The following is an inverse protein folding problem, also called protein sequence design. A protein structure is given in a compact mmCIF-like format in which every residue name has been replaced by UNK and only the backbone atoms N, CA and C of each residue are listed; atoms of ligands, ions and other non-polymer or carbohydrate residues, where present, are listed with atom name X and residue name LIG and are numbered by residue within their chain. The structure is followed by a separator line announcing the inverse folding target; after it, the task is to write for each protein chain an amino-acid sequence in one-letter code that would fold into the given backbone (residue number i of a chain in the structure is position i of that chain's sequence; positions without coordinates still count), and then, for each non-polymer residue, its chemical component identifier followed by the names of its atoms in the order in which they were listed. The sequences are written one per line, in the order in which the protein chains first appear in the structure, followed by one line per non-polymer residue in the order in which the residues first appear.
data_IF_676987847319
#
_entry.id   IF_676987847319
#
_cell.length_a   1.000
_cell.length_b   1.000
_cell.length_c   1.000
_cell.angle_alpha   90.00
_cell.angle_beta   90.00
_cell.angle_gamma   90.00
#
_symmetry.space_group_name_H-M   'P 1'
#
loop_
_entity.id
_entity.type
_entity.pdbx_description
1 polymer ?
#
# COMPACT_ATOMS: atom_id res chain seq x y z
N UNK A 1 -60.20 -26.59 6.37
CA UNK A 1 -59.13 -26.90 5.29
C UNK A 1 -58.46 -25.75 4.59
N UNK A 2 -58.18 -24.53 5.45
CA UNK A 2 -58.05 -23.54 4.45
C UNK A 2 -57.00 -22.74 5.47
N UNK A 3 -56.22 -23.22 6.70
CA UNK A 3 -55.69 -22.73 7.43
C UNK A 3 -53.85 -23.47 7.45
N UNK A 4 -53.24 -23.98 6.70
CA UNK A 4 -52.33 -24.72 6.91
C UNK A 4 -51.31 -24.46 5.50
N UNK A 5 -51.85 -23.11 4.73
CA UNK A 5 -51.32 -22.88 3.27
C UNK A 5 -50.18 -21.20 4.04
N UNK A 6 -50.67 -20.78 4.88
CA UNK A 6 -50.34 -19.33 4.59
C UNK A 6 -49.14 -19.31 5.77
N UNK A 7 -48.88 -20.50 6.65
CA UNK A 7 -47.98 -20.18 7.39
C UNK A 7 -46.68 -20.82 6.14
N UNK A 8 -46.25 -21.76 5.47
CA UNK A 8 -45.08 -21.78 4.47
C UNK A 8 -44.47 -20.66 3.82
N UNK A 9 -45.28 -19.75 3.40
CA UNK A 9 -44.43 -19.10 2.49
C UNK A 9 -44.04 -17.77 3.18
N UNK A 10 -44.53 -17.33 4.61
CA UNK A 10 -43.70 -16.53 5.03
C UNK A 10 -42.13 -16.85 5.05
N UNK A 11 -41.80 -18.30 5.46
CA UNK A 11 -40.56 -18.59 6.06
C UNK A 11 -39.96 -18.34 4.41
N UNK A 12 -40.55 -18.88 3.38
CA UNK A 12 -39.46 -18.32 2.69
C UNK A 12 -38.99 -17.19 1.97
N UNK A 13 -39.97 -16.15 2.25
CA UNK A 13 -39.20 -14.64 2.12
C UNK A 13 -38.74 -14.08 3.33
N UNK A 14 -38.86 -14.86 4.61
CA UNK A 14 -37.50 -14.28 5.69
C UNK A 14 -36.22 -14.56 5.15
N UNK A 15 -35.81 -15.80 4.30
CA UNK A 15 -34.75 -16.77 4.41
C UNK A 15 -34.18 -15.87 3.12
N UNK A 16 -34.58 -14.71 2.08
CA UNK A 16 -34.59 -14.47 0.86
C UNK A 16 -33.52 -13.31 1.23
N UNK A 17 -34.36 -12.58 2.50
CA UNK A 17 -33.70 -11.23 2.88
C UNK A 17 -32.26 -11.18 4.07
N UNK A 18 -32.29 -12.30 4.50
CA UNK A 18 -31.13 -12.83 5.01
C UNK A 18 -29.99 -12.71 3.60
N UNK A 19 -29.73 -13.16 2.88
CA UNK A 19 -28.84 -13.54 2.49
C UNK A 19 -28.33 -12.47 1.60
N UNK A 20 -28.93 -11.03 1.30
CA UNK A 20 -28.84 -10.12 1.13
C UNK A 20 -28.24 -9.11 1.74
N UNK A 21 -27.93 -9.26 3.24
CA UNK A 21 -27.51 -8.52 4.33
C UNK A 21 -25.65 -8.92 4.29
N UNK A 22 -25.16 -9.48 3.70
CA UNK A 22 -24.15 -9.65 3.69
C UNK A 22 -22.55 -9.36 3.05
N UNK A 23 -23.23 -8.54 1.71
CA UNK A 23 -22.60 -7.68 0.84
C UNK A 23 -22.50 -6.15 0.87
N UNK A 24 -23.04 -6.04 2.01
CA UNK A 24 -22.46 -4.64 1.94
C UNK A 24 -21.01 -3.70 2.65
N UNK A 25 -20.17 -4.53 1.72
CA UNK A 25 -18.13 -3.86 2.11
C UNK A 25 -18.35 -2.93 1.27
N UNK A 26 -18.09 -2.14 1.66
CA UNK A 26 -18.11 -0.50 0.97
C UNK A 26 -17.31 -0.59 -0.47
N UNK A 27 -18.24 -0.32 -1.73
CA UNK A 27 -17.23 -0.54 -3.11
C UNK A 27 -17.10 0.70 -2.93
N UNK A 28 -15.85 1.22 -2.48
CA UNK A 28 -15.65 2.74 -2.27
C UNK A 28 -14.50 2.50 -3.91
N UNK A 29 -15.23 3.49 -4.91
CA UNK A 29 -14.21 4.09 -5.74
C UNK A 29 -12.72 4.49 -5.79
N UNK A 30 -11.74 3.85 -6.08
CA UNK A 30 -10.37 4.42 -6.03
C UNK A 30 -10.49 5.77 -6.37
N UNK A 31 -10.66 6.42 -6.98
CA UNK A 31 -11.42 7.76 -7.74
C UNK A 31 -11.43 8.34 -6.71
N UNK A 32 -12.31 8.04 -5.81
CA UNK A 32 -13.04 8.67 -4.81
C UNK A 32 -11.85 9.28 -3.90
N UNK A 33 -10.93 8.77 -3.70
CA UNK A 33 -9.76 8.86 -2.57
C UNK A 33 -8.77 9.81 -3.47
N UNK A 34 -8.59 9.27 -5.03
CA UNK A 34 -7.85 10.43 -5.47
C UNK A 34 -7.83 11.67 -6.11
N UNK A 35 -9.26 12.06 -6.15
CA UNK A 35 -10.10 13.21 -6.17
C UNK A 35 -10.14 13.61 -4.87
N UNK A 36 -10.24 13.22 -3.75
CA UNK A 36 -10.22 13.53 -2.47
C UNK A 36 -8.34 13.64 -2.43
N UNK A 37 -7.61 13.24 -2.74
CA UNK A 37 -5.88 13.46 -2.87
C UNK A 37 -5.65 14.63 -3.64
N UNK A 38 -6.20 14.91 -4.34
CA UNK A 38 -6.00 16.01 -5.62
C UNK A 38 -5.00 15.53 -6.66
N UNK A 39 -5.14 14.37 -6.92
CA UNK A 39 -4.35 13.65 -7.91
C UNK A 39 -5.04 12.28 -9.10
N UNK A 40 -4.46 12.20 -10.15
CA UNK A 40 -5.00 11.64 -10.80
C UNK A 40 -4.52 9.32 -10.78
N UNK A 41 -5.80 8.95 -10.46
CA UNK A 41 -6.01 7.78 -10.35
C UNK A 41 -4.98 6.70 -11.26
N UNK A 42 -3.86 6.07 -11.12
CA UNK A 42 -3.09 5.26 -12.16
C UNK A 42 -3.87 3.71 -11.46
N UNK A 43 -4.41 3.06 -12.85
CA UNK A 43 -4.68 1.57 -12.74
C UNK A 43 -4.50 0.88 -13.20
N UNK A 44 -2.68 1.00 -13.21
CA UNK A 44 -1.66 0.15 -14.48
C UNK A 44 -0.56 0.28 -13.33
N UNK A 45 0.18 -1.19 -13.85
CA UNK A 45 1.36 -1.60 -13.36
C UNK A 45 2.79 -0.67 -13.68
N UNK A 46 3.23 0.03 -13.15
CA UNK A 46 4.22 0.67 -13.38
C UNK A 46 5.80 0.53 -12.98
N UNK A 47 6.93 0.50 -13.60
CA UNK A 47 8.16 0.28 -13.49
C UNK A 47 8.87 1.35 -13.03
N UNK A 48 10.05 1.79 -11.69
CA UNK A 48 10.22 2.69 -11.61
C UNK A 48 12.12 1.94 -11.59
N UNK A 49 13.25 2.84 -11.49
CA UNK A 49 14.22 2.69 -11.31
C UNK A 49 14.76 3.91 -10.05
N UNK A 50 14.93 3.32 -8.87
CA UNK A 50 16.12 3.60 -8.11
C UNK A 50 17.62 3.98 -8.43
N UNK A 51 17.77 5.15 -8.09
CA UNK A 51 19.51 5.36 -7.92
C UNK A 51 19.95 5.65 -6.87
N UNK A 52 20.83 5.23 -6.06
CA UNK A 52 21.26 4.95 -4.75
C UNK A 52 22.47 5.44 -4.97
N UNK A 53 22.84 5.94 -3.67
CA UNK A 53 24.66 5.85 -3.36
C UNK A 53 25.35 4.51 -3.06
N UNK A 54 24.61 3.26 -3.24
CA UNK A 54 25.10 2.11 -3.27
C UNK A 54 25.01 1.67 -4.37
N UNK A 55 24.37 2.04 -5.60
CA UNK A 55 23.65 1.21 -6.95
C UNK A 55 22.35 1.50 -7.08
N UNK A 56 21.76 0.90 -8.20
CA UNK A 56 20.48 0.85 -8.74
C UNK A 56 19.77 -0.12 -8.60
N UNK A 57 18.25 -0.07 -8.35
CA UNK A 57 17.67 -0.97 -8.52
C UNK A 57 16.23 -0.69 -9.01
N UNK A 58 15.68 -1.65 -10.09
CA UNK A 58 14.41 -1.67 -10.28
C UNK A 58 12.95 -1.68 -9.35
N UNK A 59 12.00 -1.05 -9.32
CA UNK A 59 10.62 -1.67 -8.80
C UNK A 59 9.49 -1.59 -9.61
N UNK A 60 8.96 -2.74 -9.48
CA UNK A 60 7.58 -2.94 -9.87
C UNK A 60 6.37 -2.75 -9.35
N UNK A 61 5.26 -1.63 -9.27
CA UNK A 61 4.67 -1.28 -8.72
C UNK A 61 3.35 -1.77 -9.34
N UNK A 62 2.53 -2.14 -8.04
CA UNK A 62 1.04 -2.45 -8.22
C UNK A 62 -0.12 -1.87 -8.39
N UNK A 63 0.21 -0.74 -9.52
CA UNK A 63 -0.69 0.11 -9.59
C UNK A 63 -2.62 -0.47 -9.84
N UNK A 64 -2.59 -1.66 -10.38
CA UNK A 64 -3.68 -2.43 -10.47
C UNK A 64 -4.37 -2.81 -9.38
N UNK A 65 -3.30 -2.85 -8.08
CA UNK A 65 -4.04 -3.91 -7.20
C UNK A 65 -4.08 -2.50 -5.56
N UNK A 66 -3.23 -1.58 -5.75
CA UNK A 66 -3.29 -0.32 -4.70
C UNK A 66 -2.96 0.61 -5.84
N UNK A 67 -4.16 1.50 -6.41
CA UNK A 67 -4.21 2.75 -6.94
C UNK A 67 -3.75 4.01 -6.66
N UNK A 68 -4.69 4.00 -5.31
CA UNK A 68 -4.39 5.42 -4.51
C UNK A 68 -2.59 4.76 -4.11
N UNK A 69 -2.13 4.10 -3.28
CA UNK A 69 -1.07 4.40 -3.02
C UNK A 69 0.16 4.49 -3.80
N UNK A 70 0.37 3.71 -5.22
CA UNK A 70 0.95 3.88 -6.11
C UNK A 70 1.04 5.24 -7.13
N UNK A 71 -0.69 5.96 -6.94
CA UNK A 71 -0.61 7.28 -7.70
C UNK A 71 0.09 7.98 -6.74
N UNK A 72 -0.14 8.15 -5.36
CA UNK A 72 0.34 9.02 -4.25
C UNK A 72 1.93 8.95 -4.31
N UNK A 73 2.25 7.69 -4.68
CA UNK A 73 3.91 7.46 -4.90
C UNK A 73 4.57 8.11 -5.81
N UNK A 74 3.46 7.85 -7.16
CA UNK A 74 4.20 8.50 -8.56
C UNK A 74 3.99 9.77 -8.11
N UNK A 75 3.18 10.70 -7.96
CA UNK A 75 3.04 12.26 -7.68
C UNK A 75 4.43 12.68 -6.64
N UNK A 76 4.87 11.83 -5.78
CA UNK A 76 6.14 12.22 -5.25
C UNK A 76 6.91 12.16 -5.21
N UNK A 77 7.15 11.40 -6.62
CA UNK A 77 8.40 11.17 -7.85
C UNK A 77 8.32 12.50 -8.60
N UNK A 78 7.28 12.62 -9.34
CA UNK A 78 7.16 14.07 -9.82
C UNK A 78 7.61 15.43 -9.41
N UNK A 79 7.10 15.28 -7.93
CA UNK A 79 7.69 16.41 -7.41
C UNK A 79 8.82 16.33 -6.66
N UNK A 80 9.66 15.04 -6.52
CA UNK A 80 10.73 15.11 -6.82
C UNK A 80 11.63 15.09 -4.79
N UNK A 81 10.40 14.16 -4.54
CA UNK A 81 9.57 14.38 -2.68
C UNK A 81 11.45 13.66 -2.20
N UNK A 82 11.74 12.42 -2.99
CA UNK A 82 12.60 11.06 -2.51
C UNK A 82 13.98 11.72 -3.03
N UNK A 83 14.14 12.87 -3.57
CA UNK A 83 15.47 13.20 -4.10
C UNK A 83 16.35 13.33 -2.77
N UNK A 84 17.50 13.47 -2.34
CA UNK A 84 18.81 12.74 -1.65
C UNK A 84 17.85 12.85 -0.01
N UNK A 85 17.46 12.17 -0.09
CA UNK A 85 16.52 11.82 1.33
C UNK A 85 17.41 10.24 1.49
N UNK A 86 17.71 10.06 2.89
CA UNK A 86 18.14 9.01 3.64
C UNK A 86 17.49 7.71 3.49
N UNK A 87 18.42 6.59 3.72
CA UNK A 87 17.14 5.56 4.42
C UNK A 87 17.59 5.67 5.93
N UNK A 88 16.53 6.27 6.53
CA UNK A 88 16.99 6.69 7.98
C UNK A 88 16.60 5.95 8.77
N UNK A 89 16.42 4.54 8.77
CA UNK A 89 15.63 3.63 9.50
C UNK A 89 16.49 2.08 9.07
N UNK A 90 17.04 1.51 9.75
CA UNK A 90 17.42 -0.32 9.32
C UNK A 90 17.02 -0.81 10.22
N UNK A 91 16.56 -1.79 10.95
CA UNK A 91 16.22 -2.79 11.57
C UNK A 91 16.40 -4.13 11.27
N UNK A 92 17.57 -4.74 11.81
CA UNK A 92 18.05 -6.16 11.11
C UNK A 92 17.98 -6.92 12.40
N UNK A 93 17.28 -7.80 12.20
CA UNK A 93 16.97 -9.24 12.79
C UNK A 93 18.12 -10.29 11.98
N UNK A 94 18.59 -11.58 12.68
CA UNK A 94 19.00 -12.85 11.89
C UNK A 94 19.23 -13.24 10.50
N UNK A 95 18.07 -12.99 10.41
CA UNK A 95 17.01 -13.47 9.09
C UNK A 95 16.81 -12.14 8.35
N UNK A 96 15.85 -11.38 8.83
CA UNK A 96 15.13 -10.32 8.08
C UNK A 96 15.93 -9.17 8.32
N UNK A 97 15.44 -8.14 7.32
CA UNK A 97 15.78 -6.67 7.26
C UNK A 97 14.91 -5.96 6.80
N UNK A 98 14.57 -4.78 7.78
CA UNK A 98 13.71 -3.56 7.07
C UNK A 98 14.13 -2.36 6.77
N UNK A 99 14.34 -2.21 5.74
CA UNK A 99 14.91 -0.19 5.29
C UNK A 99 13.87 0.36 4.87
N UNK A 100 14.12 1.15 5.83
CA UNK A 100 12.91 2.35 5.69
C UNK A 100 13.97 4.02 5.22
N UNK A 101 12.93 4.37 4.39
CA UNK A 101 13.03 5.30 3.02
C UNK A 101 11.91 6.13 2.92
N UNK A 102 12.45 7.01 2.39
CA UNK A 102 11.43 8.67 2.26
C UNK A 102 11.61 9.52 2.83
N UNK A 103 10.36 10.54 3.60
CA UNK A 103 11.26 11.75 4.42
C UNK A 103 10.76 11.31 5.51
N UNK A 104 12.18 11.32 6.46
CA UNK A 104 12.05 10.82 7.79
C UNK A 104 11.45 12.15 8.34
N UNK A 105 10.31 11.53 9.60
CA UNK A 105 9.35 12.40 10.19
C UNK A 105 10.03 13.23 11.26
N UNK A 106 11.82 12.98 11.73
CA UNK A 106 12.11 13.66 12.80
C UNK A 106 12.80 14.66 11.79
N UNK A 107 12.79 14.35 10.55
CA UNK A 107 13.73 15.80 9.70
C UNK A 107 12.73 17.15 9.82
N UNK A 108 13.06 17.97 10.77
CA UNK A 108 12.26 19.70 10.30
C UNK A 108 12.44 20.26 8.85
N UNK A 109 13.21 19.68 7.90
CA UNK A 109 12.95 19.97 6.98
C UNK A 109 12.14 19.99 5.66
N UNK A 110 11.23 18.43 6.14
CA UNK A 110 10.08 18.06 6.09
C UNK A 110 8.72 19.10 6.14
N UNK A 111 8.69 19.93 7.06
CA UNK A 111 7.55 20.84 7.40
C UNK A 111 7.78 21.87 6.14
N UNK A 112 9.01 22.29 6.10
CA UNK A 112 9.40 23.62 4.82
C UNK A 112 8.78 22.75 3.54
N UNK A 113 9.10 21.69 3.07
CA UNK A 113 8.78 21.26 1.99
C UNK A 113 7.30 20.49 2.04
N UNK A 114 6.75 20.18 2.69
CA UNK A 114 5.14 20.35 2.84
C UNK A 114 4.46 21.37 2.63
N UNK A 115 4.98 22.31 3.61
CA UNK A 115 4.53 23.42 3.53
C UNK A 115 3.91 24.39 2.14
N UNK A 116 5.39 23.92 0.96
CA UNK A 116 5.74 24.59 -0.24
C UNK A 116 4.25 23.42 -1.03
N UNK A 117 3.88 22.00 -1.17
CA UNK A 117 3.11 21.29 -1.42
C UNK A 117 1.94 21.47 -1.39
N UNK A 118 1.38 22.32 -1.23
CA UNK A 118 0.18 22.89 -0.92
C UNK A 118 -1.18 21.42 -0.93
N UNK A 119 -0.67 20.26 -1.66
CA UNK A 119 -1.35 19.24 -1.84
C UNK A 119 -1.46 17.77 -0.70
N UNK A 120 -0.59 17.94 -0.43
CA UNK A 120 -0.64 16.28 0.38
C UNK A 120 -1.09 16.37 1.61
N UNK A 121 -1.91 15.18 1.65
CA UNK A 121 -2.77 14.81 3.28
C UNK A 121 -1.36 13.93 3.50
N UNK A 122 -1.22 13.92 5.22
CA UNK A 122 -0.09 13.17 5.86
C UNK A 122 -0.20 11.74 5.68
N UNK A 123 -1.09 11.80 5.31
CA UNK A 123 -1.86 10.31 5.50
C UNK A 123 -2.74 10.12 4.00
N UNK A 124 -2.37 8.73 3.51
CA UNK A 124 -3.54 7.81 2.71
C UNK A 124 -3.83 6.81 3.52
N UNK A 125 -5.35 6.17 2.81
CA UNK A 125 -5.67 4.76 3.32
C UNK A 125 -5.06 3.89 3.17
N UNK A 126 -5.01 3.13 3.63
CA UNK A 126 -4.10 1.36 4.00
C UNK A 126 -5.02 0.88 2.76
N UNK A 127 -4.65 0.25 1.92
CA UNK A 127 -4.90 -0.18 0.49
C UNK A 127 -4.15 -1.90 0.29
N UNK A 128 -5.72 -2.71 0.63
CA UNK A 128 -5.25 -4.32 1.23
C UNK A 128 -6.49 -5.09 -0.26
N UNK A 129 -6.17 -5.53 -1.07
CA UNK A 129 -6.27 -6.35 -2.46
C UNK A 129 -6.58 -8.03 -1.95
N UNK A 130 -7.49 -8.27 -2.48
CA UNK A 130 -8.14 -9.75 -2.07
C UNK A 130 -8.36 -10.43 -3.75
N UNK A 131 -7.96 -11.74 -3.79
CA UNK A 131 -8.33 -11.93 -5.24
C UNK A 131 -9.23 -12.44 -5.42
N UNK A 132 -10.65 -12.51 -5.15
CA UNK A 132 -11.86 -12.10 -5.33
C UNK A 132 -12.56 -11.06 -5.87
N UNK A 133 -11.75 -10.04 -4.92
CA UNK A 133 -12.41 -8.55 -5.46
C UNK A 133 -11.89 -7.56 -6.32
N UNK A 134 -12.79 -6.77 -7.00
CA UNK A 134 -12.58 -6.12 -8.33
C UNK A 134 -12.03 -5.34 -7.88
N UNK A 135 -12.06 -4.58 -6.73
CA UNK A 135 -10.98 -3.17 -6.48
C UNK A 135 -10.92 -3.58 -4.97
N UNK A 136 -9.66 -2.97 -4.22
CA UNK A 136 -9.17 -3.01 -3.22
C UNK A 136 -9.81 -2.32 -2.12
N UNK A 137 -9.78 -3.08 -0.80
CA UNK A 137 -10.57 -2.69 0.23
C UNK A 137 -9.78 -1.18 0.99
N UNK A 138 -10.44 -0.33 1.00
CA UNK A 138 -9.77 0.94 2.02
C UNK A 138 -10.08 1.23 3.43
N UNK A 139 -9.12 1.67 4.06
CA UNK A 139 -8.87 1.55 5.73
C UNK A 139 -9.15 0.61 6.32
N UNK A 140 -8.83 -1.07 5.73
CA UNK A 140 -9.46 -1.90 6.27
C UNK A 140 -8.07 -2.97 6.69
N UNK A 141 -7.76 -3.02 7.68
CA UNK A 141 -6.72 -4.36 8.30
C UNK A 141 -7.22 -5.67 8.36
N UNK A 142 -6.51 -6.86 8.13
CA UNK A 142 -6.44 -7.82 8.18
C UNK A 142 -7.05 -8.22 10.02
N UNK A 143 -8.00 -9.12 10.03
CA UNK A 143 -8.14 -9.12 11.84
C UNK A 143 -7.92 -10.88 11.90
N UNK A 144 -8.22 -11.46 11.26
CA UNK A 144 -8.08 -12.85 11.33
C UNK A 144 -7.13 -13.69 10.22
N UNK A 145 -5.99 -14.11 10.55
CA UNK A 145 -4.82 -14.64 9.96
C UNK A 145 -5.31 -15.39 9.35
N UNK A 146 -6.56 -15.99 9.19
CA UNK A 146 -7.15 -17.09 7.95
C UNK A 146 -7.27 -16.30 6.34
N UNK A 147 -7.14 -14.62 6.57
CA UNK A 147 -7.75 -14.29 5.25
C UNK A 147 -6.83 -13.76 4.40
N UNK A 148 -5.65 -14.01 4.82
CA UNK A 148 -4.13 -13.51 4.47
C UNK A 148 -3.82 -14.39 2.99
N UNK A 149 -4.67 -16.06 3.28
CA UNK A 149 -4.63 -16.51 1.71
C UNK A 149 -5.47 -16.18 0.51
N UNK A 150 -6.06 -15.33 0.58
CA UNK A 150 -6.79 -14.69 -0.19
C UNK A 150 -6.00 -13.26 -0.70
N UNK A 151 -4.92 -12.64 -0.31
CA UNK A 151 -3.94 -11.63 -0.76
C UNK A 151 -3.63 -11.78 -1.95
N UNK A 152 -3.95 -10.79 -2.69
CA UNK A 152 -3.28 -10.66 -4.08
C UNK A 152 -1.29 -10.32 -3.43
N UNK A 153 -1.12 -9.15 -2.73
CA UNK A 153 0.15 -9.23 -2.01
C UNK A 153 0.43 -9.25 -1.10
N UNK A 154 1.64 -10.14 -0.98
CA UNK A 154 2.21 -10.34 0.70
C UNK A 154 3.50 -10.03 0.48
N UNK A 155 3.72 -10.24 1.60
CA UNK A 155 5.22 -9.83 2.19
C UNK A 155 6.67 -11.30 1.30
N UNK A 156 7.10 -10.75 0.24
CA UNK A 156 7.84 -11.48 0.02
C UNK A 156 9.78 -10.63 -0.04
N UNK A 157 10.65 -11.45 -0.35
CA UNK A 157 11.89 -10.75 -0.49
C UNK A 157 12.16 -9.63 -1.58
N UNK A 158 12.00 -8.37 -1.28
CA UNK A 158 12.06 -7.16 -2.12
C UNK A 158 10.81 -6.41 -2.11
N UNK A 159 9.48 -7.04 -1.54
CA UNK A 159 8.89 -6.09 -1.47
C UNK A 159 8.66 -4.86 -0.70
N UNK A 160 7.79 -4.02 -1.58
CA UNK A 160 7.75 -2.59 -0.85
C UNK A 160 6.65 -1.96 -0.38
N UNK A 161 6.47 -1.40 1.00
CA UNK A 161 5.26 -0.96 1.73
C UNK A 161 5.68 0.33 2.56
N UNK A 162 4.16 1.16 1.83
CA UNK A 162 4.00 2.41 2.82
C UNK A 162 4.11 1.87 4.62
N UNK A 163 5.10 2.94 5.07
CA UNK A 163 4.48 2.65 7.06
C UNK A 163 3.79 3.17 7.15
N UNK A 164 3.05 2.13 8.35
CA UNK A 164 1.29 2.82 8.98
C UNK A 164 1.80 3.95 9.79
N UNK A 165 0.60 4.68 9.23
CA UNK A 165 0.12 6.33 10.21
C UNK A 165 -0.94 6.30 10.94
N UNK A 166 -1.40 5.45 11.79
CA UNK A 166 -2.42 4.90 12.73
C UNK A 166 -3.42 3.83 12.52
N UNK A 167 -4.19 3.26 13.05
CA UNK A 167 -4.63 2.05 12.60
C UNK A 167 -5.41 1.80 11.58
N UNK A 168 -5.95 2.05 10.61
CA UNK A 168 -6.13 2.31 9.17
C UNK A 168 -5.55 3.23 8.16
N UNK A 169 -4.38 3.82 8.39
CA UNK A 169 -3.83 4.52 7.81
C UNK A 169 -2.59 4.10 7.20
N UNK A 170 -1.40 4.51 6.06
CA UNK A 170 -0.65 4.64 5.77
C UNK A 170 0.01 6.33 5.57
N UNK A 171 1.51 6.23 5.72
CA UNK A 171 2.00 7.45 5.45
C UNK A 171 1.87 7.87 3.88
N UNK A 172 1.94 9.08 3.40
CA UNK A 172 2.00 9.15 2.46
C UNK A 172 3.66 9.50 2.03
N UNK A 173 4.56 9.94 2.74
CA UNK A 173 6.01 9.90 2.26
C UNK A 173 6.71 8.78 2.43
N UNK A 174 6.34 8.16 3.38
CA UNK A 174 7.74 6.94 4.24
C UNK A 174 7.20 5.66 3.58
N UNK A 175 8.40 4.71 3.37
CA UNK A 175 8.34 3.37 3.03
C UNK A 175 8.85 2.78 3.62
N UNK A 176 9.19 1.35 3.42
CA UNK A 176 10.03 0.29 3.69
C UNK A 176 10.09 -0.78 2.79
N UNK A 177 11.38 -1.52 2.53
CA UNK A 177 11.46 -2.64 1.64
C UNK A 177 11.82 -3.85 2.82
N UNK A 178 11.66 -4.95 2.48
CA UNK A 178 11.87 -6.02 2.94
C UNK A 178 12.88 -7.17 2.53
N UNK A 179 13.63 -7.98 2.72
CA UNK A 179 15.05 -8.62 2.39
C UNK A 179 14.35 -9.73 2.15
N UNK A 180 13.00 -10.34 3.29
CA UNK A 180 13.11 -11.53 3.36
C UNK A 180 11.02 -11.58 3.08
N UNK A 181 10.35 -13.38 2.97
CA UNK A 181 8.94 -13.28 3.44
C UNK A 181 8.83 -13.04 4.71
N UNK A 182 7.83 -12.55 4.95
CA UNK A 182 6.98 -11.93 6.83
C UNK A 182 5.46 -11.98 6.55
N UNK A 183 5.23 -13.36 6.33
CA UNK A 183 3.84 -13.57 6.42
C UNK A 183 3.05 -13.09 7.65
N UNK A 184 3.53 -12.59 9.14
CA UNK A 184 3.06 -12.36 10.39
C UNK A 184 2.47 -10.37 9.69
N UNK A 185 3.05 -9.61 8.46
CA UNK A 185 2.66 -8.84 8.48
C UNK A 185 1.91 -8.32 7.44
N UNK A 186 1.42 -9.94 6.66
CA UNK A 186 0.26 -9.81 5.57
C UNK A 186 -0.97 -9.45 5.63
N UNK A 187 -1.68 -8.51 5.14
CA UNK A 187 -2.77 -7.86 5.17
C UNK A 187 -2.87 -6.87 6.21
N UNK A 188 -1.28 -5.96 6.58
CA UNK A 188 -1.68 -4.83 7.41
C UNK A 188 -0.89 -3.63 6.89
N UNK A 189 -0.26 -3.87 6.09
CA UNK A 189 0.66 -2.93 5.19
C UNK A 189 -0.05 -2.88 3.96
N UNK A 190 0.32 -1.65 3.05
CA UNK A 190 -0.09 -1.43 1.55
C UNK A 190 0.96 -1.98 1.03
N UNK A 191 0.90 -3.25 0.46
CA UNK A 191 1.97 -3.75 -0.18
C UNK A 191 2.08 -3.25 -1.58
N UNK A 192 2.82 -1.96 -2.10
CA UNK A 192 2.29 -1.57 -3.37
C UNK A 192 3.22 -1.88 -4.89
N UNK A 193 4.66 -2.76 -4.29
CA UNK A 193 5.54 -3.12 -5.08
C UNK A 193 6.58 -3.95 -4.48
N UNK A 194 6.83 -4.36 -5.64
CA UNK A 194 8.53 -5.43 -5.59
C UNK A 194 9.84 -5.40 -6.38
N UNK A 195 10.57 -5.37 -5.87
CA UNK A 195 12.14 -4.75 -6.38
C UNK A 195 12.18 -6.41 -7.90
N UNK A 196 12.42 -5.87 -8.53
CA UNK A 196 12.86 -6.90 -9.84
C UNK A 196 13.69 -7.16 -10.50
N UNK A 197 14.30 -5.99 -10.13
CA UNK A 197 16.12 -5.99 -10.53
C UNK A 197 16.85 -5.31 -9.77
N UNK A 198 18.13 -6.08 -9.31
CA UNK A 198 18.81 -4.86 -8.03
C UNK A 198 18.78 -5.33 -6.69
N UNK A 199 18.23 -6.71 -6.67
CA UNK A 199 17.81 -6.93 -4.85
C UNK A 199 19.28 -7.10 -4.06
N UNK A 200 20.42 -7.60 -5.06
CA UNK A 200 21.45 -7.30 -4.07
C UNK A 200 22.32 -5.61 -3.84
N UNK A 201 21.89 -4.53 -4.61
CA UNK A 201 21.93 -3.50 -3.99
C UNK A 201 20.92 -2.69 -2.50
N UNK A 202 19.61 -3.16 -2.66
CA UNK A 202 18.80 -3.26 -1.27
C UNK A 202 19.88 -3.89 0.02
N UNK A 203 20.36 -4.96 -0.19
CA UNK A 203 21.08 -5.55 0.67
C UNK A 203 21.83 -5.02 1.40
N UNK A 204 22.75 -4.29 0.92
CA UNK A 204 24.17 -3.71 0.78
C UNK A 204 23.65 -2.33 1.21
N UNK A 205 22.28 -1.81 1.22
CA UNK A 205 21.89 -0.52 2.08
C UNK A 205 22.33 -0.10 3.49
N UNK A 206 22.49 0.99 4.09
CA UNK A 206 22.70 1.15 5.31
C UNK A 206 22.56 2.51 5.52
N UNK A 207 22.45 2.86 6.37
CA UNK A 207 21.35 4.29 7.36
C UNK A 207 21.96 5.30 6.78
N UNK A 208 23.18 5.52 6.16
CA UNK A 208 23.75 7.01 5.44
C UNK A 208 23.69 7.11 3.97
N UNK A 209 22.95 5.89 3.33
CA UNK A 209 23.05 5.78 2.03
C UNK A 209 21.30 6.74 1.96
N UNK A 210 21.64 7.28 0.73
CA UNK A 210 20.28 7.97 0.57
C UNK A 210 19.87 7.84 -1.45
N UNK A 211 18.98 8.26 -1.50
CA UNK A 211 18.08 8.09 -2.92
C UNK A 211 18.59 9.41 -3.57
N UNK A 212 19.58 9.11 -4.47
CA UNK A 212 19.71 10.45 -5.98
C UNK A 212 18.87 10.27 -6.16
N UNK A 213 17.88 9.79 -6.82
CA UNK A 213 16.54 9.92 -7.73
C UNK A 213 15.81 8.80 -8.02
N UNK A 214 14.42 8.94 -8.05
CA UNK A 214 13.66 7.71 -8.64
C UNK A 214 12.85 8.16 -9.79
N UNK A 215 13.19 7.29 -10.68
CA UNK A 215 12.83 7.76 -12.51
C UNK A 215 11.63 6.67 -12.67
N UNK A 216 10.26 7.26 -13.66
CA UNK A 216 9.33 5.96 -13.67
C UNK A 216 9.99 5.76 -15.13
N UNK A 217 10.32 4.57 -15.50
CA UNK A 217 10.39 3.74 -16.60
C UNK A 217 9.23 3.98 -17.70
N UNK A 218 9.46 4.40 -18.91
CA UNK A 218 8.84 4.38 -20.29
C UNK A 218 8.65 3.14 -20.57
#
# INVERSE_FOLDING_TARGET
IKKKYFLKTLSFIQVLFLVQACSYKSKIDPNYYCQKLKFSCIQSNKVVNFKTSKGDFEVKLFGKDNPVTVSNFLENIENNIYVNQKFYKIINYPQMRFIHGGVNPEDNSYIERKQNLNKTSPTIPLEIKFKEEVKPRYNYQIKNPSETVNLVNTFESGSIAMVKSGKDKSSSTEFFFVTTKIPELDGRYSIFGKIIKGLDVLEKINKEDYIKAVQISN
#
